data_IF_935239244668
#
_entry.id   IF_935239244668
#
_cell.length_a   1.000
_cell.length_b   1.000
_cell.length_c   1.000
_cell.angle_alpha   90.00
_cell.angle_beta   90.00
_cell.angle_gamma   90.00
#
_symmetry.space_group_name_H-M   'P 1'
#
loop_
_entity.id
_entity.type
_entity.pdbx_description
1 polymer ?
#
# COMPACT_ATOMS: atom_id res chain seq x y z
N UNK A 1 16.30 -21.63 -9.33
CA UNK A 1 15.98 -20.95 -8.33
C UNK A 1 17.36 -20.12 -7.71
N UNK A 2 17.02 -19.02 -6.84
CA UNK A 2 18.05 -17.99 -6.33
C UNK A 2 19.27 -17.10 -7.34
N UNK A 3 19.39 -16.27 -7.70
CA UNK A 3 19.65 -15.10 -6.60
C UNK A 3 19.11 -13.65 -7.19
N UNK A 4 18.47 -12.97 -6.63
CA UNK A 4 18.00 -11.73 -6.95
C UNK A 4 19.23 -11.16 -5.91
N UNK A 5 19.92 -9.75 -6.32
CA UNK A 5 21.15 -9.06 -5.66
C UNK A 5 20.87 -8.48 -5.02
N UNK A 6 20.84 -8.93 -3.20
CA UNK A 6 20.66 -7.63 -2.22
C UNK A 6 20.94 -6.32 -2.64
N UNK A 7 20.85 -5.49 -3.48
CA UNK A 7 21.29 -4.75 -3.52
C UNK A 7 20.34 -3.34 -3.36
N UNK A 8 20.11 -2.30 -2.32
CA UNK A 8 19.34 -1.72 -1.90
C UNK A 8 19.68 -0.06 -2.95
N UNK A 9 19.41 -0.32 -3.91
CA UNK A 9 19.94 0.88 -4.92
C UNK A 9 19.28 2.14 -4.52
N UNK A 10 20.40 2.99 -3.87
CA UNK A 10 20.12 4.20 -3.33
C UNK A 10 20.45 5.02 -4.51
N UNK A 11 19.33 5.62 -4.54
CA UNK A 11 19.41 7.06 -6.30
C UNK A 11 18.91 8.27 -6.02
N UNK A 12 19.11 9.19 -5.40
CA UNK A 12 18.74 10.55 -5.10
C UNK A 12 17.71 10.69 -3.73
N UNK A 13 18.44 12.36 -3.39
CA UNK A 13 18.09 12.87 -2.40
C UNK A 13 16.01 13.15 -2.42
N UNK A 14 15.65 13.29 -3.65
CA UNK A 14 14.37 13.45 -4.28
C UNK A 14 13.33 12.62 -4.67
N UNK A 15 13.00 11.42 -3.38
CA UNK A 15 11.62 10.27 -3.89
C UNK A 15 10.77 11.80 -3.97
N UNK A 16 9.92 12.61 -5.01
CA UNK A 16 9.09 12.97 -4.96
C UNK A 16 7.89 11.81 -4.92
N UNK A 17 6.88 11.88 -3.53
CA UNK A 17 5.59 10.59 -3.69
C UNK A 17 4.47 11.52 -4.29
N UNK A 18 4.74 10.81 -6.03
CA UNK A 18 4.27 11.19 -6.84
C UNK A 18 2.47 10.89 -6.90
N UNK A 19 2.17 9.86 -5.86
CA UNK A 19 1.05 8.91 -5.24
C UNK A 19 0.58 10.04 -4.37
N UNK A 20 -0.29 10.83 -4.26
CA UNK A 20 -1.10 11.46 -3.34
C UNK A 20 -1.23 10.02 -1.98
N UNK A 21 -1.00 10.85 -1.24
CA UNK A 21 -1.20 10.29 0.11
C UNK A 21 -2.76 9.39 0.36
N UNK A 22 -3.35 9.77 -0.45
CA UNK A 22 -5.08 9.49 -0.20
C UNK A 22 -5.06 8.04 -1.16
N UNK A 23 -4.28 8.06 -2.05
CA UNK A 23 -4.32 6.62 -2.61
C UNK A 23 -3.23 5.54 -1.76
N UNK A 24 -2.63 5.88 -1.39
CA UNK A 24 -1.66 4.80 0.18
C UNK A 24 -2.49 3.95 0.49
N UNK A 25 -3.50 5.23 1.79
CA UNK A 25 -4.42 4.24 2.46
C UNK A 25 -5.23 2.73 1.83
N UNK A 26 -5.94 3.18 0.49
CA UNK A 26 -6.81 2.01 0.22
C UNK A 26 -5.67 0.79 -0.20
N UNK A 27 -4.69 1.18 -0.80
CA UNK A 27 -3.79 0.27 -1.71
C UNK A 27 -3.46 -0.70 -0.25
N UNK A 28 -2.81 0.02 0.93
CA UNK A 28 -2.26 -0.91 2.38
C UNK A 28 -3.68 -1.84 2.42
N UNK A 29 -4.62 -1.46 2.90
CA UNK A 29 -5.73 -2.35 2.90
C UNK A 29 -6.24 -3.24 1.71
N UNK A 30 -5.90 -2.32 0.54
CA UNK A 30 -6.19 -3.59 -0.56
C UNK A 30 -5.70 -5.32 0.10
N UNK A 31 -4.00 -4.76 0.18
CA UNK A 31 -3.03 -5.46 0.59
C UNK A 31 -2.99 -6.28 1.17
N UNK A 32 -3.21 -6.09 2.38
CA UNK A 32 -4.00 -6.43 3.80
C UNK A 32 -5.35 -7.35 3.81
N UNK A 33 -6.44 -7.31 2.58
CA UNK A 33 -7.08 -7.90 2.72
C UNK A 33 -7.03 -9.06 1.52
N UNK A 34 -6.02 -9.33 0.99
CA UNK A 34 -5.23 -10.48 0.54
C UNK A 34 -4.75 -10.96 1.43
N UNK A 35 -3.75 -10.92 2.06
CA UNK A 35 -2.79 -11.62 3.04
C UNK A 35 -2.55 -10.41 4.79
N UNK A 36 -2.51 -10.94 5.68
CA UNK A 36 -2.10 -10.50 6.89
C UNK A 36 -0.37 -10.64 6.28
N UNK A 37 0.42 -9.34 6.57
CA UNK A 37 1.36 -8.83 6.52
C UNK A 37 2.44 -7.80 6.89
N UNK A 38 3.76 -8.17 6.91
CA UNK A 38 4.32 -7.05 7.45
C UNK A 38 4.40 -5.40 7.09
N UNK A 39 5.06 -4.62 7.71
CA UNK A 39 4.91 -3.07 7.25
C UNK A 39 5.69 -2.83 6.47
N UNK A 40 6.84 -3.98 6.40
CA UNK A 40 8.30 -4.02 5.33
C UNK A 40 7.55 -4.84 4.18
N UNK A 41 7.22 -6.01 4.50
CA UNK A 41 6.20 -6.37 3.05
C UNK A 41 5.49 -5.74 2.60
N UNK A 42 4.52 -4.81 3.23
CA UNK A 42 3.48 -3.91 1.94
C UNK A 42 4.17 -3.33 1.65
N UNK A 43 5.75 -2.90 1.66
CA UNK A 43 6.81 -1.41 1.33
C UNK A 43 6.82 -2.80 -0.68
N UNK A 44 7.57 -3.48 -0.06
CA UNK A 44 7.96 -4.22 -1.55
C UNK A 44 6.82 -4.45 -2.22
N UNK A 45 5.44 -4.93 -1.85
CA UNK A 45 4.31 -6.00 -2.37
C UNK A 45 4.02 -4.58 -3.18
N UNK A 46 4.70 -3.04 -2.73
CA UNK A 46 3.48 -1.92 -3.47
C UNK A 46 4.78 -1.56 -4.95
N UNK A 47 5.73 -1.72 -4.43
CA UNK A 47 7.16 -1.84 -5.62
C UNK A 47 6.86 -2.67 -5.96
N UNK A 48 6.81 -3.97 -6.10
CA UNK A 48 6.38 -4.99 -6.99
C UNK A 48 5.46 -4.69 -8.19
N UNK A 49 3.95 -4.23 -7.43
CA UNK A 49 2.97 -4.17 -8.65
C UNK A 49 3.16 -2.85 -8.98
N UNK A 50 3.50 -1.58 -8.83
CA UNK A 50 4.17 -0.66 -9.46
C UNK A 50 5.24 -0.94 -10.48
N UNK A 51 5.65 -2.20 -10.60
CA UNK A 51 6.69 -2.56 -11.87
C UNK A 51 7.74 -1.74 -11.67
N UNK A 52 8.46 -1.47 -9.83
CA UNK A 52 9.31 -0.88 -9.31
C UNK A 52 9.38 0.61 -10.18
N UNK A 53 8.58 1.40 -10.41
CA UNK A 53 8.63 2.43 -10.31
C UNK A 53 7.91 3.82 -9.12
N UNK A 54 7.49 2.93 -7.90
CA UNK A 54 7.37 3.69 -6.72
C UNK A 54 7.57 2.53 -5.53
N UNK A 55 7.87 3.58 -4.48
CA UNK A 55 7.99 2.64 -3.39
C UNK A 55 7.91 3.42 -2.32
N UNK A 56 6.71 3.52 -1.47
CA UNK A 56 6.52 4.54 -0.58
C UNK A 56 7.72 4.24 0.79
N UNK A 57 8.21 5.98 1.30
CA UNK A 57 9.15 5.37 2.06
C UNK A 57 8.19 4.84 3.62
N UNK A 58 9.56 4.44 4.59
CA UNK A 58 8.62 4.13 6.11
C UNK A 58 7.86 5.81 6.36
N UNK A 59 8.48 6.49 6.40
CA UNK A 59 7.97 7.70 6.80
C UNK A 59 6.42 7.99 6.68
N UNK A 60 6.07 7.47 5.18
CA UNK A 60 4.44 7.32 5.03
C UNK A 60 3.96 6.39 5.00
N UNK A 61 4.06 4.94 5.09
CA UNK A 61 4.02 3.91 5.87
C UNK A 61 3.49 3.64 7.34
N UNK A 62 4.38 3.91 7.81
CA UNK A 62 4.05 4.14 9.80
C UNK A 62 3.21 4.83 10.04
N UNK A 63 3.23 6.17 9.53
CA UNK A 63 2.07 7.07 9.93
C UNK A 63 0.39 6.53 9.38
N UNK A 64 0.61 5.97 8.46
CA UNK A 64 -0.25 5.56 7.60
C UNK A 64 -0.89 4.56 8.60
N UNK A 65 -0.21 3.23 8.65
CA UNK A 65 -0.77 2.06 9.60
C UNK A 65 -1.39 2.70 10.81
N UNK A 66 -0.33 3.45 11.32
CA UNK A 66 -1.24 4.12 12.93
C UNK A 66 -2.12 4.44 12.95
N UNK A 67 -2.36 5.82 11.73
CA UNK A 67 -3.89 5.79 11.45
C UNK A 67 -4.80 4.92 11.48
N UNK A 68 -4.71 3.57 10.33
CA UNK A 68 -5.64 2.82 10.54
C UNK A 68 -5.93 2.00 11.58
N UNK A 69 -5.10 1.58 12.27
CA UNK A 69 -4.90 1.14 14.00
C UNK A 69 -5.69 2.10 14.43
N UNK A 70 -5.61 2.95 15.00
CA UNK A 70 -6.35 3.48 15.44
C UNK A 70 -7.96 4.17 15.17
N UNK A 71 -8.40 4.24 14.04
CA UNK A 71 -9.39 3.77 13.44
C UNK A 71 -10.66 2.52 13.93
N UNK A 72 -9.05 1.53 13.48
CA UNK A 72 -9.84 -0.06 14.13
C UNK A 72 -10.02 -0.58 12.77
N UNK A 73 -9.29 -0.04 11.60
CA UNK A 73 -9.42 -1.02 9.94
C UNK A 73 -8.75 -1.77 9.92
N UNK A 74 -7.35 -1.74 10.86
CA UNK A 74 -6.46 -2.92 11.19
C UNK A 74 -6.30 -3.22 12.14
N UNK A 75 -5.84 -4.52 12.60
CA UNK A 75 -5.39 -4.87 13.98
C UNK A 75 -3.84 -5.43 13.95
N UNK A 76 -3.11 -5.14 14.55
CA UNK A 76 -1.63 -5.56 14.74
C UNK A 76 -1.19 -6.63 15.68
N UNK A 77 -1.10 -7.93 15.44
CA UNK A 77 -0.51 -9.09 16.20
C UNK A 77 0.84 -9.15 15.58
N UNK A 78 1.21 -9.02 17.27
CA UNK A 78 2.76 -9.92 17.55
C UNK A 78 2.86 -10.96 17.01
N UNK A 79 3.68 -11.59 16.20
CA UNK A 79 3.22 -12.70 15.64
C UNK A 79 4.74 -13.57 15.94
N UNK A 80 6.23 -13.01 16.08
CA UNK A 80 7.08 -14.03 16.66
C UNK A 80 8.20 -12.96 17.09
N UNK A 81 9.11 -13.47 18.13
CA UNK A 81 10.43 -13.00 18.13
C UNK A 81 11.24 -13.87 17.72
N UNK A 82 11.37 -14.41 16.93
CA UNK A 82 12.70 -14.62 15.52
C UNK A 82 13.72 -13.48 15.97
N UNK A 83 14.76 -14.03 16.88
CA UNK A 83 15.39 -13.10 17.16
C UNK A 83 15.86 -11.63 16.69
N UNK A 84 15.81 -11.26 18.21
CA UNK A 84 16.05 -8.98 18.22
C UNK A 84 15.18 -8.47 17.68
N UNK A 85 14.16 -8.74 16.72
CA UNK A 85 12.99 -8.12 16.29
C UNK A 85 12.17 -8.60 16.22
N UNK A 86 11.34 -7.75 17.04
CA UNK A 86 9.73 -7.86 16.87
C UNK A 86 9.03 -7.64 15.68
N UNK A 87 8.53 -8.68 14.78
CA UNK A 87 8.02 -8.64 14.00
C UNK A 87 6.75 -8.33 13.98
N UNK A 88 5.99 -7.30 13.79
CA UNK A 88 4.62 -7.16 13.90
C UNK A 88 3.70 -7.53 12.11
N UNK A 89 2.68 -8.18 12.56
CA UNK A 89 2.16 -8.25 11.73
C UNK A 89 0.12 -7.84 11.63
N UNK A 90 0.13 -7.22 10.25
CA UNK A 90 -1.28 -6.33 10.38
C UNK A 90 -2.06 -7.43 9.82
N UNK A 91 -3.22 -7.50 10.46
CA UNK A 91 -4.23 -8.28 9.67
C UNK A 91 -5.39 -6.96 9.53
N UNK A 92 -6.38 -7.25 8.57
CA UNK A 92 -7.35 -5.79 8.10
C UNK A 92 -8.79 -6.59 8.92
N UNK A 93 -9.70 -6.01 9.38
CA UNK A 93 -10.63 -6.17 10.81
C UNK A 93 -11.70 -5.92 9.37
N UNK A 94 -12.88 -6.29 9.77
CA UNK A 94 -14.25 -6.47 9.44
C UNK A 94 -14.49 -4.83 8.64
N UNK A 95 -14.33 -3.45 10.02
CA UNK A 95 -14.40 -2.28 9.66
C UNK A 95 -13.80 -1.85 8.66
N UNK A 96 -12.53 -2.34 7.93
CA UNK A 96 -11.38 -2.05 7.29
C UNK A 96 -11.81 -2.81 5.96
N UNK A 97 -12.63 -3.97 5.69
CA UNK A 97 -13.23 -4.61 4.97
C UNK A 97 -14.19 -3.45 4.40
N UNK A 98 -14.86 -3.24 4.99
CA UNK A 98 -16.64 -2.37 4.85
C UNK A 98 -15.85 -0.86 4.16
N UNK A 99 -14.90 -0.38 4.86
CA UNK A 99 -14.30 0.50 4.41
C UNK A 99 -13.54 0.30 2.50
N UNK A 100 -13.00 -0.98 2.39
CA UNK A 100 -12.01 -0.79 1.21
C UNK A 100 -13.30 -0.96 0.06
N UNK A 101 -14.20 -1.61 -0.10
CA UNK A 101 -15.44 -1.86 -0.48
C UNK A 101 -15.98 -0.51 -0.83
N UNK A 102 -15.92 0.54 -0.29
CA UNK A 102 -16.37 2.02 -0.18
C UNK A 102 -15.49 2.52 -1.38
N UNK A 103 -14.27 2.56 -1.04
CA UNK A 103 -12.81 2.92 -1.84
C UNK A 103 -13.07 2.61 -2.88
N UNK A 104 -13.44 1.03 -3.32
CA UNK A 104 -13.14 0.46 -4.53
C UNK A 104 -14.36 0.75 -5.64
N UNK A 105 -15.63 1.25 -4.79
CA UNK A 105 -16.82 1.61 -5.38
C UNK A 105 -16.67 3.24 -6.00
N UNK A 106 -15.63 3.86 -5.57
CA UNK A 106 -15.46 5.26 -5.33
C UNK A 106 -14.26 5.67 -6.80
N UNK A 107 -13.10 4.51 -6.10
CA UNK A 107 -12.47 4.08 -7.30
C UNK A 107 -12.63 3.71 -8.50
N UNK A 108 -13.96 2.44 -8.75
CA UNK A 108 -14.35 2.33 -9.88
C UNK A 108 -15.44 3.41 -11.36
N UNK A 109 -15.83 4.26 -9.61
CA UNK A 109 -16.51 5.01 -10.34
C UNK A 109 -15.81 6.54 -11.00
N UNK A 110 -14.65 6.84 -10.46
CA UNK A 110 -13.84 7.20 -10.74
C UNK A 110 -13.19 7.04 -11.99
N UNK A 111 -12.69 5.74 -12.11
CA UNK A 111 -12.15 5.09 -13.36
C UNK A 111 -13.06 4.84 -14.42
N UNK A 112 -14.43 4.98 -14.21
CA UNK A 112 -15.80 5.39 -15.21
C UNK A 112 -15.62 6.73 -15.82
N UNK A 113 -15.29 7.52 -15.06
CA UNK A 113 -15.54 8.74 -15.70
C UNK A 113 -14.39 9.14 -16.33
N UNK A 114 -13.10 9.08 -15.90
CA UNK A 114 -11.23 8.76 -16.87
C UNK A 114 -11.58 8.45 -17.61
N UNK A 115 -12.40 7.01 -17.79
CA UNK A 115 -12.60 6.41 -19.19
C UNK A 115 -13.34 6.88 -20.38
N UNK A 116 -13.74 7.92 -19.81
CA UNK A 116 -15.33 8.71 -20.24
C UNK A 116 -14.75 9.91 -20.92
N UNK A 117 -13.65 10.77 -20.15
CA UNK A 117 -12.87 11.87 -20.58
C UNK A 117 -11.90 11.41 -21.33
N UNK A 118 -10.94 10.15 -21.19
CA UNK A 118 -10.04 9.85 -22.08
C UNK A 118 -10.34 9.91 -23.67
N UNK A 119 -12.05 9.77 -23.41
CA UNK A 119 -12.50 9.78 -24.88
C UNK A 119 -12.28 10.95 -25.59
N UNK A 120 -12.33 12.20 -24.68
CA UNK A 120 -12.58 13.65 -25.48
C UNK A 120 -11.24 14.28 -25.42
N UNK A 121 -10.25 13.40 -25.12
CA UNK A 121 -8.66 14.09 -25.33
C UNK A 121 -8.05 13.66 -26.34
N UNK A 122 -8.30 12.07 -26.55
CA UNK A 122 -7.81 10.92 -27.33
C UNK A 122 -7.62 11.52 -28.84
N UNK A 123 -7.26 12.27 -29.15
CA UNK A 123 -7.08 12.48 -31.10
C UNK A 123 -5.85 13.64 -30.93
N UNK A 124 -4.82 12.66 -30.78
CA UNK A 124 -3.78 13.51 -31.23
C UNK A 124 -2.66 11.98 -32.30
#
# INVERSE_FOLDING_TARGET
MNEMPRGYCNCGPFRVDIVPKGLLKPLVLKLLSERPMHGFELMEQIFEKTNGMWRPGPAAIYPTLEWLEANGYIKSDETEKRSEKTRRQYSITKKGTEALEDYEKSAQEIKKRMQEFGTIYGRI
#
